data_IF_241856080529
#
_entry.id   IF_241856080529
#
_cell.length_a   1.000
_cell.length_b   1.000
_cell.length_c   1.000
_cell.angle_alpha   90.00
_cell.angle_beta   90.00
_cell.angle_gamma   90.00
#
_symmetry.space_group_name_H-M   'P 1'
#
loop_
_entity.id
_entity.type
_entity.pdbx_description
1 polymer ?
#
# COMPACT_ATOMS: atom_id res chain seq x y z
N UNK A 1 -4.67 27.68 5.00
CA UNK A 1 -2.77 28.06 4.45
C UNK A 1 -1.99 27.54 5.25
N UNK A 2 -0.91 25.88 4.31
CA UNK A 2 -0.64 24.80 5.74
C UNK A 2 0.65 24.93 6.09
N UNK A 3 0.49 25.00 6.93
CA UNK A 3 1.54 25.47 8.50
C UNK A 3 2.83 24.76 7.99
N UNK A 4 3.87 25.58 7.66
CA UNK A 4 5.28 25.25 7.63
C UNK A 4 5.89 24.33 8.49
N UNK A 5 5.33 24.32 9.60
CA UNK A 5 5.73 23.42 10.90
C UNK A 5 5.42 22.10 10.89
N UNK A 6 4.09 22.02 10.23
CA UNK A 6 3.75 20.40 10.13
C UNK A 6 4.49 19.98 9.01
N UNK A 7 5.18 20.80 7.76
CA UNK A 7 5.42 20.29 6.92
C UNK A 7 7.23 19.75 7.25
N UNK A 8 7.58 20.16 8.64
CA UNK A 8 8.85 20.41 9.23
C UNK A 8 8.78 18.91 9.68
N UNK A 9 7.76 19.04 10.61
CA UNK A 9 7.86 17.57 11.59
C UNK A 9 7.37 16.51 10.21
N UNK A 10 6.61 16.71 9.59
CA UNK A 10 6.60 15.47 8.52
C UNK A 10 8.26 15.04 7.59
N UNK A 11 8.79 16.04 7.29
CA UNK A 11 9.65 15.84 6.93
C UNK A 11 11.10 15.15 7.96
N UNK A 12 10.94 15.50 9.06
CA UNK A 12 11.52 15.33 10.26
C UNK A 12 11.23 13.76 10.39
N UNK A 13 10.28 12.95 10.45
CA UNK A 13 9.35 12.25 11.21
C UNK A 13 9.96 11.18 9.45
N UNK A 14 9.66 11.49 8.35
CA UNK A 14 10.28 10.78 7.11
C UNK A 14 11.46 10.55 6.94
N UNK A 15 12.15 11.52 7.61
CA UNK A 15 14.06 11.16 7.70
C UNK A 15 14.45 10.05 8.65
N UNK A 16 13.21 10.22 9.59
CA UNK A 16 13.76 9.57 10.71
C UNK A 16 12.79 7.70 10.57
N UNK A 17 11.40 7.65 10.13
CA UNK A 17 10.84 6.85 9.48
C UNK A 17 11.87 5.71 8.54
N UNK A 18 12.42 6.63 7.46
CA UNK A 18 13.23 6.24 6.17
C UNK A 18 14.66 5.36 7.08
N UNK A 19 15.02 6.18 7.71
CA UNK A 19 16.25 5.14 9.09
C UNK A 19 15.47 3.86 9.54
N UNK A 20 14.74 4.45 10.19
CA UNK A 20 14.38 3.57 10.87
C UNK A 20 13.52 1.81 10.47
N UNK A 21 12.89 2.00 8.95
CA UNK A 21 12.60 0.86 8.36
C UNK A 21 13.48 0.52 7.93
N UNK A 22 14.38 0.65 7.42
CA UNK A 22 15.77 0.65 6.32
C UNK A 22 16.36 0.01 7.57
N UNK A 23 16.12 0.00 8.45
CA UNK A 23 16.81 -1.18 9.92
C UNK A 23 15.96 -1.70 10.85
N UNK A 24 15.00 -2.10 10.38
CA UNK A 24 14.69 -3.05 11.01
C UNK A 24 15.15 -4.38 11.20
N UNK A 25 15.44 -4.78 12.69
CA UNK A 25 16.41 -5.65 12.76
C UNK A 25 15.84 -7.02 12.20
N UNK A 26 16.94 -7.92 11.31
CA UNK A 26 16.11 -9.11 10.87
C UNK A 26 15.94 -10.24 11.86
N UNK A 27 16.20 -9.73 13.27
CA UNK A 27 15.48 -10.76 13.93
C UNK A 27 13.81 -10.58 14.54
N UNK A 28 13.31 -9.04 14.21
CA UNK A 28 12.28 -8.54 14.48
C UNK A 28 11.26 -8.93 13.58
N UNK A 29 11.69 -8.91 12.15
CA UNK A 29 11.05 -9.41 10.97
C UNK A 29 11.28 -11.02 10.63
N UNK A 30 12.06 -12.09 11.32
CA UNK A 30 11.60 -13.15 11.07
C UNK A 30 10.95 -13.35 11.99
N UNK A 31 10.73 -12.75 13.67
CA UNK A 31 9.93 -12.74 14.28
C UNK A 31 8.35 -12.78 14.13
N UNK A 32 8.52 -11.26 13.12
CA UNK A 32 6.87 -11.01 12.61
C UNK A 32 5.91 -12.03 11.91
N UNK A 33 6.73 -12.72 10.91
CA UNK A 33 6.41 -13.49 9.76
C UNK A 33 6.42 -14.74 10.33
N UNK A 34 6.80 -15.05 11.66
CA UNK A 34 6.14 -16.22 12.38
C UNK A 34 4.78 -15.84 13.13
N UNK A 35 4.73 -14.67 13.75
CA UNK A 35 3.46 -14.63 14.53
C UNK A 35 2.86 -14.70 13.29
N UNK A 36 2.48 -13.97 12.38
CA UNK A 36 1.72 -13.89 11.10
C UNK A 36 1.40 -15.25 10.73
N UNK A 37 2.61 -16.25 10.34
CA UNK A 37 2.15 -17.73 10.19
C UNK A 37 1.36 -18.33 10.92
N UNK A 38 1.73 -18.52 12.38
CA UNK A 38 0.85 -18.68 13.75
C UNK A 38 -0.90 -18.06 13.57
N UNK A 39 -1.01 -16.99 13.31
CA UNK A 39 -2.01 -16.24 13.22
C UNK A 39 -2.82 -16.74 11.62
N UNK A 40 -2.32 -16.88 10.69
CA UNK A 40 -3.01 -17.91 10.00
C UNK A 40 -3.08 -19.64 10.17
N UNK A 41 -2.25 -20.03 10.49
CA UNK A 41 -2.75 -21.24 11.07
C UNK A 41 -3.81 -21.33 11.93
N UNK A 42 -3.93 -20.28 12.87
CA UNK A 42 -5.28 -20.18 13.71
C UNK A 42 -6.46 -19.77 13.32
N UNK A 43 -6.44 -18.98 12.49
CA UNK A 43 -7.58 -18.52 11.78
C UNK A 43 -8.26 -19.71 10.68
N UNK A 44 -7.16 -20.37 9.93
CA UNK A 44 -7.73 -21.68 9.17
C UNK A 44 -7.90 -22.74 9.78
N UNK A 45 -7.99 -22.85 11.27
CA UNK A 45 -8.23 -23.76 11.96
C UNK A 45 -8.94 -23.44 12.83
N UNK A 46 -9.57 -22.43 12.57
CA UNK A 46 -10.97 -21.93 13.29
C UNK A 46 -12.19 -22.01 11.69
N UNK A 47 -11.94 -21.73 11.08
CA UNK A 47 -12.92 -22.09 9.78
C UNK A 47 -12.91 -23.97 9.54
N UNK A 48 -11.60 -24.45 9.50
CA UNK A 48 -12.36 -26.04 9.37
C UNK A 48 -12.87 -26.32 10.52
N UNK A 49 -12.78 -26.00 11.67
CA UNK A 49 -13.48 -26.37 13.09
C UNK A 49 -14.95 -25.72 12.57
N UNK A 50 -15.21 -24.83 12.12
CA UNK A 50 -16.73 -24.41 12.02
C UNK A 50 -17.30 -25.59 10.60
N UNK A 51 -16.28 -25.71 9.49
CA UNK A 51 -16.77 -27.14 8.40
C UNK A 51 -17.29 -27.82 8.95
N UNK A 52 -16.23 -28.93 9.94
CA UNK A 52 -16.25 -29.64 10.32
C UNK A 52 -17.51 -29.67 11.37
N UNK A 53 -17.73 -28.81 12.16
CA UNK A 53 -18.82 -28.68 13.02
C UNK A 53 -19.82 -28.84 12.54
N UNK A 54 -20.54 -28.37 10.70
CA UNK A 54 -21.41 -28.40 10.25
C UNK A 54 -21.45 -29.89 9.88
N UNK A 55 -20.73 -30.41 9.24
CA UNK A 55 -20.47 -31.67 9.01
C UNK A 55 -21.41 -33.07 10.31
N UNK A 56 -20.58 -32.34 11.76
CA UNK A 56 -21.02 -33.66 12.71
C UNK A 56 -22.79 -32.76 13.01
N UNK A 57 -23.29 -31.68 12.59
CA UNK A 57 -24.31 -31.52 12.80
C UNK A 57 -24.89 -31.98 11.91
N UNK A 58 -25.02 -32.18 10.47
CA UNK A 58 -25.99 -32.71 9.49
C UNK A 58 -25.48 -34.18 10.08
N UNK A 59 -25.01 -35.02 10.50
CA UNK A 59 -25.08 -36.35 11.37
C UNK A 59 -25.36 -36.61 12.01
N UNK A 60 -25.99 -35.40 13.24
CA UNK A 60 -27.18 -35.66 14.04
C UNK A 60 -28.23 -35.64 13.59
N UNK A 61 -28.19 -34.71 12.86
CA UNK A 61 -29.67 -34.66 11.92
C UNK A 61 -30.27 -35.94 11.43
N UNK A 62 -29.46 -36.37 10.37
CA UNK A 62 -29.24 -37.75 9.95
C UNK A 62 -30.00 -39.00 10.68
N UNK A 63 -28.82 -38.59 11.85
CA UNK A 63 -29.85 -40.07 13.06
C UNK A 63 -30.36 -39.65 13.03
N UNK A 64 -31.41 -38.53 13.84
CA UNK A 64 -32.65 -37.94 13.95
C UNK A 64 -33.89 -38.45 13.31
N UNK A 65 -33.48 -38.49 12.05
CA UNK A 65 -34.43 -38.36 11.50
C UNK A 65 -34.15 -39.93 10.48
N UNK A 66 -33.30 -40.90 10.67
CA UNK A 66 -33.45 -42.32 10.52
C UNK A 66 -34.39 -42.62 11.96
N UNK A 67 -33.79 -42.14 13.12
CA UNK A 67 -34.77 -42.86 14.00
C UNK A 67 -36.54 -42.65 13.97
N UNK A 68 -36.81 -41.34 13.55
CA UNK A 68 -38.22 -41.01 13.52
C UNK A 68 -38.66 -42.20 12.37
N UNK A 69 -38.12 -42.35 11.57
CA UNK A 69 -38.27 -43.66 10.10
C UNK A 69 -38.62 -44.65 11.00
N UNK A 70 -37.72 -44.97 11.78
CA UNK A 70 -37.85 -46.80 12.36
C UNK A 70 -39.36 -46.04 13.30
N UNK A 71 -39.58 -45.23 13.64
CA UNK A 71 -40.93 -45.11 14.91
C UNK A 71 -42.02 -44.99 13.88
N UNK A 72 -41.84 -44.55 12.95
CA UNK A 72 -42.66 -44.39 11.72
C UNK A 72 -43.27 -45.86 11.34
N UNK A 73 -42.18 -46.43 10.86
CA UNK A 73 -42.19 -47.96 10.90
C UNK A 73 -43.34 -49.06 11.54
N UNK A 74 -42.82 -48.68 12.91
CA UNK A 74 -43.17 -49.44 13.92
C UNK A 74 -44.62 -49.05 13.85
N UNK A 75 -45.35 -47.92 13.91
CA UNK A 75 -46.22 -47.34 13.95
C UNK A 75 -47.29 -47.35 12.95
N UNK A 76 -46.59 -47.41 11.66
CA UNK A 76 -47.64 -48.47 10.61
C UNK A 76 -47.64 -49.71 10.68
N UNK A 77 -47.12 -50.19 11.24
CA UNK A 77 -47.01 -51.47 11.51
C UNK A 77 -48.30 -52.50 12.20
N UNK A 78 -48.27 -51.19 13.24
CA UNK A 78 -49.28 -51.41 14.58
C UNK A 78 -50.60 -51.06 13.74
N UNK A 79 -50.72 -50.06 13.38
CA UNK A 79 -52.03 -49.56 13.01
C UNK A 79 -52.53 -50.35 12.02
N UNK A 80 -51.77 -51.01 10.97
CA UNK A 80 -52.21 -52.08 10.01
C UNK A 80 -52.59 -53.42 10.75
N UNK A 81 -51.81 -53.74 12.09
CA UNK A 81 -52.03 -55.65 12.56
C UNK A 81 -53.41 -55.23 13.57
N UNK A 82 -53.76 -54.01 14.10
CA UNK A 82 -54.91 -53.55 14.35
C UNK A 82 -56.21 -52.71 13.51
N UNK A 83 -55.99 -52.96 12.39
CA UNK A 83 -56.83 -52.86 11.04
C UNK A 83 -56.98 -54.61 10.84
N UNK A 84 -56.46 -55.47 10.94
CA UNK A 84 -56.70 -56.66 10.74
C UNK A 84 -57.16 -57.19 11.95
N UNK A 85 -56.75 -57.26 13.11
CA UNK A 85 -58.07 -57.30 13.71
C UNK A 85 -59.17 -57.04 14.13
N UNK A 86 -59.44 -56.12 13.73
CA UNK A 86 -60.70 -55.46 13.65
C UNK A 86 -61.71 -55.99 12.53
N UNK A 87 -61.21 -56.06 11.29
CA UNK A 87 -61.73 -56.50 10.38
C UNK A 87 -62.03 -57.84 10.51
N UNK A 88 -61.42 -58.76 11.36
CA UNK A 88 -61.23 -60.10 11.64
C UNK A 88 -62.85 -60.48 12.68
N UNK A 89 -62.87 -58.88 13.38
CA UNK A 89 -63.69 -59.08 14.43
C UNK A 89 -64.67 -58.55 14.47
N UNK A 90 -64.91 -58.27 12.85
CA UNK A 90 -66.62 -57.43 11.87
C UNK A 90 -66.30 -56.34 12.28
N UNK A 91 -65.95 -55.48 12.97
CA UNK A 91 -65.89 -54.07 13.36
C UNK A 91 -65.26 -53.06 12.42
N UNK A 92 -66.04 -52.97 10.76
CA UNK A 92 -65.85 -52.71 9.94
C UNK A 92 -65.30 -51.11 10.28
N UNK A 93 -66.03 -50.06 10.77
CA UNK A 93 -66.01 -48.64 11.26
C UNK A 93 -64.37 -48.22 11.92
N UNK A 94 -63.99 -49.57 12.85
CA UNK A 94 -62.55 -49.07 13.65
C UNK A 94 -61.68 -49.61 12.50
N UNK A 95 -61.93 -51.06 11.51
CA UNK A 95 -61.04 -51.23 10.66
C UNK A 95 -60.14 -50.10 9.54
N UNK A 96 -61.84 -49.46 9.37
CA UNK A 96 -61.59 -47.89 8.29
C UNK A 96 -60.69 -47.30 9.13
N UNK A 97 -60.90 -46.92 10.48
CA UNK A 97 -59.97 -45.60 11.06
C UNK A 97 -58.85 -46.05 11.47
N UNK A 98 -58.43 -47.36 11.81
CA UNK A 98 -57.22 -47.97 12.01
C UNK A 98 -56.11 -47.73 10.30
N UNK A 99 -57.12 -48.33 9.07
CA UNK A 99 -56.48 -48.14 7.58
C UNK A 99 -55.87 -46.57 7.61
N UNK A 100 -56.79 -45.76 7.79
CA UNK A 100 -56.77 -44.35 7.54
C UNK A 100 -55.84 -43.75 9.02
N UNK A 101 -55.53 -44.14 9.51
CA UNK A 101 -54.22 -43.90 10.57
C UNK A 101 -52.96 -44.24 9.84
N UNK A 102 -52.85 -45.96 9.62
CA UNK A 102 -51.89 -46.13 8.94
C UNK A 102 -51.23 -45.24 7.69
N UNK A 103 -51.84 -45.05 6.58
CA UNK A 103 -52.04 -44.15 5.36
C UNK A 103 -51.58 -42.63 5.72
N UNK A 104 -52.01 -42.25 7.27
CA UNK A 104 -51.14 -41.21 7.61
C UNK A 104 -49.52 -41.21 7.96
N UNK A 105 -49.71 -42.54 8.99
CA UNK A 105 -48.29 -42.75 9.09
C UNK A 105 -47.30 -42.90 7.58
N UNK A 106 -47.58 -43.58 7.13
CA UNK A 106 -47.29 -44.08 5.51
C UNK A 106 -46.82 -42.96 4.82
N UNK A 107 -47.90 -41.26 4.75
CA UNK A 107 -47.33 -40.15 4.07
C UNK A 107 -46.33 -39.98 4.65
N UNK A 108 -46.20 -40.04 6.13
CA UNK A 108 -45.17 -39.14 6.79
C UNK A 108 -43.87 -39.71 6.58
N UNK A 109 -44.06 -41.14 6.58
CA UNK A 109 -42.90 -42.41 6.35
C UNK A 109 -42.09 -41.10 5.32
N UNK A 110 -42.69 -41.74 3.78
CA UNK A 110 -42.33 -41.01 2.63
C UNK A 110 -41.79 -39.94 2.77
N UNK A 111 -42.37 -38.98 3.56
CA UNK A 111 -41.28 -37.08 3.43
C UNK A 111 -40.30 -37.49 4.49
N UNK A 112 -40.15 -38.32 5.68
CA UNK A 112 -39.15 -38.89 6.14
C UNK A 112 -38.16 -39.50 5.72
N UNK A 113 -38.26 -40.17 4.84
CA UNK A 113 -37.45 -41.01 3.76
C UNK A 113 -36.69 -40.11 2.86
N UNK A 114 -37.38 -39.16 2.15
CA UNK A 114 -37.13 -38.09 1.46
C UNK A 114 -35.96 -37.11 1.72
N UNK A 115 -36.53 -36.84 3.09
CA UNK A 115 -35.52 -36.08 4.05
C UNK A 115 -34.19 -36.20 4.03
N UNK A 116 -34.24 -37.89 4.40
CA UNK A 116 -33.16 -38.57 4.86
C UNK A 116 -31.94 -38.59 3.41
N UNK A 117 -33.01 -39.06 2.36
CA UNK A 117 -32.00 -38.93 0.78
C UNK A 117 -31.28 -37.46 1.08
N UNK A 118 -32.00 -36.40 0.61
CA UNK A 118 -31.54 -34.76 1.32
C UNK A 118 -30.52 -34.59 1.81
N UNK A 119 -30.72 -34.85 3.31
CA UNK A 119 -29.45 -35.04 4.82
C UNK A 119 -28.60 -35.67 3.83
N UNK A 120 -28.52 -36.63 3.29
CA UNK A 120 -27.52 -37.50 3.40
C UNK A 120 -26.86 -36.79 1.93
N UNK A 121 -26.98 -36.53 0.62
CA UNK A 121 -26.51 -35.56 -0.36
C UNK A 121 -25.37 -34.76 0.69
N UNK A 122 -26.45 -33.83 1.50
CA UNK A 122 -25.57 -32.81 1.65
C UNK A 122 -24.65 -32.65 3.29
N UNK A 123 -24.78 -34.34 3.78
CA UNK A 123 -23.75 -34.72 4.21
C UNK A 123 -22.26 -35.24 3.75
N UNK A 124 -22.49 -35.94 2.64
CA UNK A 124 -21.64 -36.14 1.63
C UNK A 124 -21.03 -34.92 1.16
N UNK A 125 -21.35 -34.23 0.74
CA UNK A 125 -20.79 -32.72 -0.01
C UNK A 125 -19.77 -31.96 1.31
N UNK A 126 -20.82 -32.23 2.96
CA UNK A 126 -19.62 -31.56 4.07
C UNK A 126 -18.67 -32.82 4.45
N UNK A 127 -18.65 -33.94 3.89
CA UNK A 127 -17.91 -34.67 4.56
C UNK A 127 -16.42 -34.42 3.40
N UNK A 128 -16.95 -34.65 2.37
CA UNK A 128 -16.31 -33.60 1.20
C UNK A 128 -15.12 -32.58 1.68
N UNK A 129 -16.07 -31.56 1.93
CA UNK A 129 -15.39 -30.17 2.31
C UNK A 129 -14.83 -30.52 3.59
N UNK A 130 -15.19 -30.81 5.21
CA UNK A 130 -14.36 -30.80 5.86
C UNK A 130 -13.37 -31.85 5.68
N UNK A 131 -12.92 -32.77 4.92
CA UNK A 131 -12.30 -33.51 4.07
C UNK A 131 -10.57 -32.67 3.64
N UNK A 132 -11.23 -31.51 2.93
CA UNK A 132 -10.27 -30.45 2.40
C UNK A 132 -9.91 -29.41 3.16
N UNK A 133 -10.46 -29.26 4.13
CA UNK A 133 -10.38 -28.68 5.10
C UNK A 133 -9.00 -29.15 6.46
N UNK A 134 -9.34 -30.13 6.63
CA UNK A 134 -8.18 -31.14 7.59
C UNK A 134 -7.15 -31.02 6.70
N UNK A 135 -6.82 -31.31 5.47
CA UNK A 135 -6.12 -31.33 4.39
C UNK A 135 -5.41 -29.86 4.51
N UNK A 136 -5.98 -29.14 4.48
CA UNK A 136 -5.43 -27.31 4.62
C UNK A 136 -4.88 -27.08 5.83
N UNK A 137 -5.52 -27.29 7.12
CA UNK A 137 -4.90 -27.55 8.17
C UNK A 137 -3.46 -27.74 8.56
N UNK A 138 -3.69 -29.20 8.23
CA UNK A 138 -1.97 -30.38 8.13
C UNK A 138 -0.97 -29.63 7.28
N UNK A 139 -1.93 -29.10 5.84
CA UNK A 139 -0.82 -28.48 5.09
C UNK A 139 -0.27 -27.51 5.59
N UNK A 140 -0.86 -26.46 6.32
CA UNK A 140 -0.18 -24.92 7.03
C UNK A 140 0.44 -25.67 8.20
N UNK A 141 -0.37 -26.34 9.22
CA UNK A 141 0.90 -26.95 10.02
C UNK A 141 2.34 -27.36 9.50
N UNK A 142 2.40 -27.72 8.63
CA UNK A 142 3.83 -28.37 8.38
C UNK A 142 4.00 -26.97 7.81
N UNK A 143 3.93 -26.24 6.88
CA UNK A 143 4.23 -24.88 6.29
C UNK A 143 4.98 -24.20 7.80
N UNK A 144 4.35 -24.03 8.61
CA UNK A 144 4.24 -23.76 10.22
C UNK A 144 5.43 -23.95 10.40
N UNK A 145 6.26 -25.32 11.05
CA UNK A 145 6.68 -25.92 10.97
C UNK A 145 8.38 -25.89 10.97
N UNK A 146 7.88 -25.82 9.12
CA UNK A 146 9.12 -25.51 8.48
C UNK A 146 9.94 -23.90 8.23
N UNK A 147 8.70 -23.19 8.91
CA UNK A 147 9.11 -21.45 8.95
C UNK A 147 10.00 -21.84 10.29
N UNK A 148 9.46 -22.07 11.41
CA UNK A 148 10.32 -22.35 12.29
C UNK A 148 11.34 -22.63 12.29
N UNK A 149 11.73 -23.70 11.97
CA UNK A 149 13.35 -24.51 12.12
C UNK A 149 13.79 -23.56 10.96
N UNK A 150 13.51 -22.60 9.55
CA UNK A 150 14.07 -21.86 9.28
C UNK A 150 14.30 -20.64 9.97
N UNK A 151 13.42 -20.01 11.20
CA UNK A 151 14.04 -19.23 12.12
C UNK A 151 15.22 -19.73 12.97
N UNK A 152 14.72 -20.64 13.48
CA UNK A 152 15.98 -20.58 14.57
C UNK A 152 17.54 -20.97 13.43
N UNK A 153 17.45 -21.45 12.23
CA UNK A 153 18.35 -21.15 11.64
C UNK A 153 19.10 -20.01 10.91
N UNK A 154 18.29 -19.11 10.68
CA UNK A 154 18.31 -17.70 10.52
C UNK A 154 18.89 -16.83 11.69
N UNK A 155 18.75 -16.81 12.80
CA UNK A 155 19.15 -16.64 14.37
C UNK A 155 20.14 -16.77 14.69
N UNK A 156 20.33 -18.46 14.14
CA UNK A 156 21.71 -18.36 15.09
C UNK A 156 22.71 -18.32 13.82
N UNK A 157 22.52 -18.11 12.28
CA UNK A 157 23.42 -17.65 11.48
C UNK A 157 23.48 -15.71 11.89
N UNK A 158 22.43 -14.71 12.32
CA UNK A 158 22.35 -13.42 12.55
C UNK A 158 23.29 -13.27 13.59
N UNK A 159 23.32 -14.19 14.97
CA UNK A 159 24.17 -13.73 15.99
C UNK A 159 25.62 -14.85 15.59
N UNK A 160 25.81 -15.52 14.83
CA UNK A 160 27.12 -15.34 14.20
C UNK A 160 27.95 -14.24 13.40
N UNK A 161 26.89 -13.47 12.76
CA UNK A 161 26.98 -12.54 11.95
C UNK A 161 27.35 -11.07 12.60
N UNK A 162 26.80 -10.97 14.08
CA UNK A 162 26.32 -10.30 15.11
C UNK A 162 28.04 -9.83 15.71
N UNK A 163 28.50 -11.00 16.25
CA UNK A 163 29.46 -11.84 16.98
C UNK A 163 30.70 -10.87 16.22
N UNK A 164 30.71 -11.93 14.80
CA UNK A 164 32.12 -10.85 13.92
C UNK A 164 31.67 -9.34 13.80
N UNK A 165 30.49 -8.59 13.47
CA UNK A 165 30.50 -7.42 13.35
C UNK A 165 30.80 -6.80 15.03
N UNK A 166 30.42 -7.19 15.64
CA UNK A 166 31.18 -6.74 17.35
C UNK A 166 32.29 -6.80 17.38
N UNK A 167 33.09 -8.00 17.36
CA UNK A 167 34.60 -7.89 17.25
C UNK A 167 35.05 -7.36 15.96
N UNK A 168 34.80 -6.92 14.86
CA UNK A 168 35.34 -5.99 14.18
C UNK A 168 34.94 -4.56 14.34
N UNK A 169 33.96 -4.60 15.07
CA UNK A 169 33.95 -3.07 15.20
C UNK A 169 34.82 -2.71 16.60
N UNK A 170 34.99 -3.78 17.89
CA UNK A 170 35.92 -3.31 19.07
C UNK A 170 37.49 -3.53 17.99
N UNK A 171 37.83 -4.15 17.47
CA UNK A 171 39.02 -4.14 16.04
C UNK A 171 39.55 -2.53 16.42
N UNK A 172 38.17 -2.11 15.43
CA UNK A 172 38.51 -0.70 14.83
C UNK A 172 38.58 0.27 16.12
N UNK A 173 37.88 0.47 17.18
CA UNK A 173 37.58 1.25 17.94
C UNK A 173 39.08 0.69 18.75
N UNK A 174 39.95 0.04 18.81
CA UNK A 174 40.91 -0.65 19.35
C UNK A 174 42.32 0.23 18.20
N UNK A 175 42.03 0.07 16.54
CA UNK A 175 42.95 0.69 16.14
C UNK A 175 42.93 2.22 15.91
N UNK A 176 41.17 2.92 16.38
CA UNK A 176 41.43 4.14 16.36
C UNK A 176 42.08 4.76 17.23
N UNK A 177 42.15 4.09 18.61
CA UNK A 177 42.85 4.39 19.54
C UNK A 177 44.05 4.03 19.54
N UNK A 178 44.74 3.04 18.50
CA UNK A 178 46.15 3.24 18.32
C UNK A 178 46.56 4.03 17.25
N UNK A 179 46.33 4.13 16.45
CA UNK A 179 46.51 4.99 15.36
C UNK A 179 47.16 6.39 15.88
N UNK A 180 48.52 6.65 16.27
CA UNK A 180 49.13 8.29 16.00
C UNK A 180 48.69 8.58 15.09
N UNK A 181 47.97 9.63 14.65
CA UNK A 181 47.83 10.35 13.44
C UNK A 181 46.16 10.99 13.35
N UNK A 182 45.55 11.41 14.38
CA UNK A 182 44.21 12.18 14.40
C UNK A 182 44.89 13.66 15.10
N UNK A 183 46.26 14.50 14.46
CA UNK A 183 46.42 15.60 14.63
C UNK A 183 46.11 16.03 13.16
N UNK A 184 45.19 16.75 12.24
CA UNK A 184 45.11 17.05 10.90
C UNK A 184 46.80 17.81 10.52
N UNK A 185 47.20 16.94 9.32
CA UNK A 185 48.73 17.52 8.98
C UNK A 185 48.18 18.80 8.76
N UNK A 186 49.62 19.38 8.83
CA UNK A 186 49.46 21.03 7.99
C UNK A 186 49.29 20.67 6.55
N UNK A 187 49.23 19.72 5.85
CA UNK A 187 48.84 19.90 4.62
C UNK A 187 47.63 19.91 4.20
N UNK A 188 46.67 18.82 5.04
CA UNK A 188 45.32 18.92 4.90
C UNK A 188 44.49 20.00 5.20
N UNK A 189 44.93 20.75 6.25
CA UNK A 189 44.75 22.44 6.80
C UNK A 189 45.32 23.42 5.51
N UNK A 190 46.47 23.52 5.15
CA UNK A 190 46.61 23.73 4.09
C UNK A 190 45.72 24.04 2.58
N UNK A 191 45.14 22.94 2.28
CA UNK A 191 44.41 22.37 1.43
C UNK A 191 43.11 22.95 1.04
N UNK A 192 42.56 22.86 2.65
CA UNK A 192 41.30 23.14 2.90
C UNK A 192 41.65 24.61 3.09
N UNK A 193 42.31 25.45 3.64
CA UNK A 193 42.35 26.94 3.17
C UNK A 193 42.44 27.48 1.77
N UNK A 194 43.21 26.72 1.41
CA UNK A 194 42.99 27.18 -0.31
C UNK A 194 42.24 26.98 -1.07
N UNK A 195 41.43 25.86 -0.69
CA UNK A 195 39.93 25.64 -1.18
C UNK A 195 38.75 27.10 -0.86
N UNK A 196 38.94 27.19 0.21
CA UNK A 196 37.95 28.27 0.57
C UNK A 196 38.68 29.59 0.08
N UNK A 197 40.22 29.85 0.15
CA UNK A 197 40.25 30.99 -0.61
C UNK A 197 39.82 31.11 -2.32
N UNK A 198 39.91 30.11 -2.80
CA UNK A 198 39.85 29.51 -4.30
C UNK A 198 38.38 29.88 -4.40
N UNK A 199 37.46 29.24 -3.51
CA UNK A 199 35.83 29.79 -3.45
C UNK A 199 35.47 30.83 -3.30
N UNK A 200 36.27 31.67 -2.13
CA UNK A 200 36.12 33.18 -2.04
C UNK A 200 36.22 33.94 -3.28
N UNK A 201 37.46 34.08 -4.14
CA UNK A 201 37.71 34.36 -5.02
C UNK A 201 36.76 34.30 -6.61
N UNK A 202 36.42 32.85 -6.51
CA UNK A 202 35.39 32.64 -7.11
C UNK A 202 33.92 33.19 -7.57
N UNK A 203 33.68 33.25 -5.89
CA UNK A 203 32.18 33.84 -5.64
C UNK A 203 32.53 35.45 -5.99
N UNK A 204 33.65 36.23 -5.64
CA UNK A 204 33.52 37.45 -6.02
C UNK A 204 33.66 38.12 -7.44
N UNK A 205 34.24 36.87 -8.12
CA UNK A 205 34.41 37.12 -9.53
C UNK A 205 32.81 37.34 -10.25
N UNK A 206 31.95 35.77 -9.59
CA UNK A 206 30.35 35.90 -9.78
C UNK A 206 29.86 36.93 -10.07
N UNK A 207 30.37 37.25 -8.41
CA UNK A 207 29.38 38.61 -8.10
C UNK A 207 29.90 39.64 -9.25
N UNK A 208 31.05 40.11 -9.15
CA UNK A 208 31.59 41.24 -10.73
C UNK A 208 30.92 40.95 -11.46
N UNK A 209 31.25 39.61 -12.14
CA UNK A 209 29.92 39.70 -13.87
C UNK A 209 28.65 39.01 -13.35
N UNK A 210 27.81 39.22 -12.95
CA UNK A 210 26.48 39.03 -12.12
C UNK A 210 25.83 39.89 -13.16
N UNK A 211 24.77 39.41 -13.73
CA UNK A 211 23.71 40.43 -14.75
C UNK A 211 23.23 41.19 -13.50
N UNK A 212 23.14 41.09 -12.84
CA UNK A 212 22.68 42.53 -11.94
C UNK A 212 23.79 43.37 -11.73
N UNK A 213 25.22 43.41 -11.80
CA UNK A 213 26.19 44.26 -11.56
C UNK A 213 25.80 45.32 -13.25
N UNK A 214 25.85 44.33 -14.71
CA UNK A 214 25.82 44.69 -16.14
C UNK A 214 24.17 45.60 -15.80
N UNK A 215 23.39 44.92 -15.52
CA UNK A 215 22.12 46.07 -15.24
C UNK A 215 22.28 47.07 -14.52
N UNK A 216 23.07 47.32 -13.95
CA UNK A 216 23.45 48.78 -13.18
C UNK A 216 24.52 49.37 -13.81
N UNK A 217 25.04 48.90 -14.48
CA UNK A 217 25.94 49.74 -15.33
C UNK A 217 25.25 50.18 -16.23
N UNK A 218 24.69 49.35 -16.77
CA UNK A 218 23.50 49.60 -18.14
C UNK A 218 22.60 50.78 -18.16
N UNK A 219 22.01 50.39 -16.55
CA UNK A 219 21.04 51.61 -15.69
C UNK A 219 22.21 53.37 -16.09
N UNK A 220 23.42 53.42 -15.41
CA UNK A 220 23.84 54.17 -15.44
C UNK A 220 24.40 54.80 -16.07
N UNK A 221 24.79 54.02 -17.25
CA UNK A 221 25.12 55.09 -18.55
C UNK A 221 23.31 55.22 -19.19
N UNK A 222 22.26 55.04 -18.75
CA UNK A 222 21.13 54.93 -19.79
C UNK A 222 20.94 56.72 -18.66
N UNK A 223 21.22 56.42 -17.57
CA UNK A 223 20.92 57.74 -16.59
C UNK A 223 22.08 59.13 -17.33
N UNK A 224 22.97 58.94 -17.79
CA UNK A 224 24.23 59.94 -18.13
C UNK A 224 24.05 59.66 -19.69
N UNK A 225 23.28 59.03 -20.32
CA UNK A 225 23.11 59.47 -21.62
C UNK A 225 21.97 60.32 -21.76
N UNK A 226 20.79 60.04 -21.30
CA UNK A 226 19.57 60.85 -20.45
C UNK A 226 20.11 62.40 -20.24
N UNK A 227 20.76 62.53 -19.18
CA UNK A 227 21.20 63.21 -18.84
C UNK A 227 22.15 64.67 -20.11
N UNK A 228 22.70 64.16 -20.65
CA UNK A 228 23.46 64.33 -22.14
C UNK A 228 22.44 65.03 -23.18
N UNK A 229 21.43 64.53 -23.23
CA UNK A 229 20.54 64.41 -24.36
C UNK A 229 19.37 65.93 -23.49
N UNK A 230 19.36 65.49 -22.52
CA UNK A 230 18.27 67.17 -21.29
C UNK A 230 19.16 67.83 -21.24
N UNK A 231 21.01 68.10 -21.69
CA UNK A 231 21.72 69.45 -21.74
C UNK A 231 21.93 69.73 -22.98
N UNK A 232 21.39 68.97 -23.74
CA UNK A 232 21.51 69.34 -25.84
C UNK A 232 20.12 69.80 -25.59
N UNK A 233 19.06 69.54 -24.95
CA UNK A 233 17.77 69.95 -25.61
C UNK A 233 18.10 71.06 -24.70
N UNK A 234 18.34 71.35 -23.65
CA UNK A 234 18.27 72.73 -22.73
C UNK A 234 19.37 73.94 -23.90
N UNK A 235 20.56 73.30 -23.74
CA UNK A 235 21.41 73.99 -25.03
C UNK A 235 20.56 74.15 -26.33
N UNK A 236 20.21 73.16 -26.89
CA UNK A 236 19.03 74.08 -28.03
C UNK A 236 17.99 74.65 -27.60
N UNK A 237 17.56 75.06 -27.06
CA UNK A 237 16.62 75.41 -26.56
C UNK A 237 16.98 77.11 -26.12
N UNK A 238 17.89 76.61 -25.25
CA UNK A 238 18.95 78.46 -25.58
C UNK A 238 19.09 79.05 -26.64
N UNK A 239 19.40 78.16 -27.39
CA UNK A 239 19.58 78.62 -29.14
C UNK A 239 18.04 79.01 -29.89
N UNK A 240 17.06 78.05 -29.66
CA UNK A 240 16.09 78.66 -30.35
C UNK A 240 15.21 80.01 -29.95
N UNK A 241 15.65 80.06 -29.27
CA UNK A 241 15.06 81.64 -28.25
C UNK A 241 15.66 83.16 -28.71
N UNK A 242 16.74 82.31 -29.57
CA UNK A 242 17.51 84.17 -30.29
C UNK A 242 17.48 83.69 -31.53
N UNK A 243 16.32 84.71 -32.24
CA UNK A 243 15.73 85.09 -33.18
C UNK A 243 15.12 84.32 -34.57
N UNK A 244 14.12 84.92 -34.94
CA UNK A 244 12.55 84.15 -35.95
C UNK A 244 12.69 84.30 -37.21
N UNK A 245 11.68 83.74 -37.63
CA UNK A 245 11.56 83.94 -39.51
C UNK A 245 12.04 83.16 -40.15
N UNK A 246 11.57 82.06 -41.08
CA UNK A 246 11.81 82.30 -42.10
C UNK A 246 11.97 80.62 -43.17
N UNK A 247 10.39 80.61 -43.80
CA UNK A 247 11.06 79.75 -44.67
C UNK A 247 10.94 78.25 -45.58
N UNK A 248 9.77 77.68 -45.52
CA UNK A 248 10.07 77.13 -46.88
C UNK A 248 10.26 75.55 -47.22
N UNK A 249 9.88 74.53 -47.94
CA UNK A 249 10.33 73.47 -48.90
C UNK A 249 11.13 72.17 -47.83
N UNK A 250 10.58 70.96 -48.24
CA UNK A 250 10.45 70.00 -49.24
C UNK A 250 11.16 69.20 -49.16
N UNK A 251 11.35 67.69 -49.20
CA UNK A 251 11.52 66.49 -49.53
C UNK A 251 11.48 65.39 -48.83
N UNK A 252 10.87 64.62 -49.42
CA UNK A 252 10.30 63.24 -49.07
C UNK A 252 11.92 62.51 -49.86
N UNK A 253 12.34 61.50 -49.49
CA UNK A 253 11.94 60.15 -49.20
C UNK A 253 13.24 59.54 -48.61
N UNK A 254 13.01 58.00 -48.10
CA UNK A 254 13.18 56.51 -48.64
C UNK A 254 13.36 56.07 -47.79
N UNK A 255 12.23 55.10 -47.54
CA UNK A 255 12.25 53.44 -47.34
C UNK A 255 13.02 52.59 -48.64
N UNK A 256 13.94 51.79 -48.09
CA UNK A 256 13.47 50.31 -48.04
C UNK A 256 14.47 49.57 -47.11
N UNK A 257 13.97 48.20 -47.14
CA UNK A 257 13.09 47.23 -47.06
C UNK A 257 13.46 46.23 -45.97
N UNK A 258 12.69 45.77 -44.93
CA UNK A 258 12.14 43.95 -45.67
C UNK A 258 12.45 42.96 -45.49
N UNK A 259 12.48 42.24 -44.38
CA UNK A 259 12.58 40.67 -44.73
C UNK A 259 11.66 40.31 -43.10
N UNK A 260 10.17 40.39 -43.64
CA UNK A 260 9.55 39.13 -43.84
C UNK A 260 9.82 38.12 -42.68
N UNK A 261 8.66 37.83 -41.81
CA UNK A 261 7.65 36.49 -42.10
C UNK A 261 8.15 35.14 -41.16
N UNK A 262 7.75 34.79 -40.67
CA UNK A 262 6.26 34.73 -40.39
C UNK A 262 6.44 33.78 -38.33
N UNK A 263 5.75 33.84 -37.92
CA UNK A 263 3.99 33.38 -37.56
C UNK A 263 3.62 34.29 -36.16
N UNK A 264 2.32 35.18 -36.18
CA UNK A 264 1.53 34.67 -34.97
C UNK A 264 0.48 33.76 -35.01
N UNK A 265 0.47 32.75 -34.53
CA UNK A 265 -0.87 31.95 -34.20
C UNK A 265 -2.02 33.08 -33.57
N UNK A 266 -3.46 32.86 -34.27
CA UNK A 266 -4.17 33.08 -33.26
C UNK A 266 -5.28 32.10 -33.66
N UNK A 267 -6.39 32.55 -33.07
CA UNK A 267 -7.65 31.40 -32.67
C UNK A 267 -9.02 31.40 -33.41
N UNK A 268 -9.97 30.33 -32.69
CA UNK A 268 -11.35 30.09 -32.60
C UNK A 268 -12.22 30.65 -34.02
N UNK A 269 -12.73 29.77 -34.17
CA UNK A 269 -14.35 29.63 -34.13
C UNK A 269 -14.77 28.85 -35.24
N UNK A 270 -16.17 27.80 -34.66
CA UNK A 270 -16.82 27.35 -35.23
C UNK A 270 -16.99 26.16 -36.37
#
# INVERSE_FOLDING_TARGET
MANPFVKAWKYLMALFSSKVDEYADPKVQIQQAIEEAQRQHQALSTQAAQVIGNQRQLEMRLNRQLADIEKLQVNVRQALTLADQATTSGDAAKATEYNNAAEAFAAQLVTAEQSVEDLKTLHDQALQAAGQAKKAVEQNAMVLQQKIAERTKLLSQLEQAKMQEQVSASLRSMSEIAAPGNTPSLDEVRDKIERRYANAMGAAELAQNSVQGRMMEVQQASVQMAGHSRLEQIRASMRGEQLPTGGTAAGAPATPATNQQATPENPLSQ
#
